data_IF_935826875100
#
_entry.id   IF_935826875100
#
_cell.length_a   1.000
_cell.length_b   1.000
_cell.length_c   1.000
_cell.angle_alpha   90.00
_cell.angle_beta   90.00
_cell.angle_gamma   90.00
#
_symmetry.space_group_name_H-M   'P 1'
#
loop_
_entity.id
_entity.type
_entity.pdbx_description
1 polymer ?
#
# COMPACT_ATOMS: atom_id res chain seq x y z
N UNK A 1 -14.54 54.68 36.53
CA UNK A 1 -15.24 54.38 35.82
C UNK A 1 -15.22 53.56 34.52
N UNK A 2 -14.16 53.77 33.83
CA UNK A 2 -14.28 53.86 32.05
C UNK A 2 -12.93 52.48 31.79
N UNK A 3 -12.20 51.82 32.81
CA UNK A 3 -10.90 51.37 32.50
C UNK A 3 -11.52 49.86 32.75
N UNK A 4 -12.15 49.30 33.59
CA UNK A 4 -13.01 48.54 33.45
C UNK A 4 -13.78 47.55 32.58
N UNK A 5 -14.35 48.43 32.07
CA UNK A 5 -16.05 48.07 31.15
C UNK A 5 -15.22 47.81 29.74
N UNK A 6 -14.09 48.50 29.08
CA UNK A 6 -13.34 48.41 28.03
C UNK A 6 -12.04 47.31 28.27
N UNK A 7 -11.90 47.11 29.46
CA UNK A 7 -10.87 45.63 29.31
C UNK A 7 -11.98 44.22 29.39
N UNK A 8 -12.99 44.41 29.63
CA UNK A 8 -13.87 42.93 29.79
C UNK A 8 -14.36 43.45 28.07
N UNK A 9 -14.97 44.25 27.52
CA UNK A 9 -14.87 44.03 26.28
C UNK A 9 -14.19 43.59 25.33
N UNK A 10 -12.65 44.23 26.03
CA UNK A 10 -11.14 43.28 25.38
C UNK A 10 -11.56 41.95 25.15
N UNK A 11 -11.69 41.47 26.36
CA UNK A 11 -11.56 39.98 26.52
C UNK A 11 -12.94 39.24 25.64
N UNK A 12 -13.72 39.54 26.10
CA UNK A 12 -14.96 38.87 25.04
C UNK A 12 -14.96 39.09 23.52
N UNK A 13 -14.25 39.84 23.16
CA UNK A 13 -13.89 39.94 21.59
C UNK A 13 -12.48 38.87 21.18
N UNK A 14 -11.70 39.42 22.56
CA UNK A 14 -10.73 38.05 22.04
C UNK A 14 -11.18 36.28 22.31
N UNK A 15 -12.40 36.19 23.21
CA UNK A 15 -12.92 35.06 23.38
C UNK A 15 -13.51 34.37 21.89
N UNK A 16 -14.12 35.22 21.67
CA UNK A 16 -14.92 35.20 20.20
C UNK A 16 -14.16 35.00 19.35
N UNK A 17 -12.95 35.75 19.19
CA UNK A 17 -12.09 35.69 17.66
C UNK A 17 -11.88 34.04 17.69
N UNK A 18 -11.08 33.66 18.45
CA UNK A 18 -10.32 32.31 18.58
C UNK A 18 -11.02 31.23 18.30
N UNK A 19 -12.72 31.32 18.92
CA UNK A 19 -13.75 30.41 18.54
C UNK A 19 -14.36 30.17 17.21
N UNK A 20 -13.91 31.68 16.70
CA UNK A 20 -14.47 31.87 15.11
C UNK A 20 -13.18 31.21 14.07
N UNK A 21 -12.06 30.94 14.32
CA UNK A 21 -11.11 30.74 13.45
C UNK A 21 -10.18 29.25 13.93
N UNK A 22 -11.07 28.61 14.58
CA UNK A 22 -10.97 27.12 14.64
C UNK A 22 -9.38 26.89 14.73
N UNK A 23 -8.62 27.11 15.49
CA UNK A 23 -7.13 26.21 16.02
C UNK A 23 -8.20 25.45 16.77
N UNK A 24 -8.33 24.30 15.99
CA UNK A 24 -8.68 22.43 16.81
C UNK A 24 -7.71 21.66 16.81
N UNK A 25 -6.78 21.82 18.10
CA UNK A 25 -5.88 20.97 18.02
C UNK A 25 -6.24 19.93 18.25
N UNK A 26 -7.46 19.18 18.23
CA UNK A 26 -7.72 17.73 18.20
C UNK A 26 -8.05 17.12 16.85
N UNK A 27 -8.06 18.11 15.83
CA UNK A 27 -8.72 17.36 13.99
C UNK A 27 -6.84 16.99 13.81
N UNK A 28 -5.50 17.56 13.84
CA UNK A 28 -4.47 17.64 13.56
C UNK A 28 -4.05 15.63 14.45
N UNK A 29 -4.46 15.64 15.81
CA UNK A 29 -4.43 14.54 16.84
C UNK A 29 -4.96 13.19 16.00
N UNK A 30 -6.21 13.93 15.77
CA UNK A 30 -7.08 12.52 15.05
C UNK A 30 -6.55 12.09 13.67
N UNK A 31 -5.91 13.05 12.85
CA UNK A 31 -5.11 12.50 11.54
C UNK A 31 -3.62 11.94 11.74
N UNK A 32 -3.37 12.27 12.88
CA UNK A 32 -1.82 11.99 12.86
C UNK A 32 -1.91 10.71 13.17
N UNK A 33 -3.32 10.07 14.63
CA UNK A 33 -3.37 8.82 14.64
C UNK A 33 -4.04 8.05 14.32
N UNK A 34 -4.79 8.28 12.96
CA UNK A 34 -5.53 7.66 11.80
C UNK A 34 -4.39 6.97 10.90
N UNK A 35 -3.61 7.87 10.79
CA UNK A 35 -2.20 7.45 9.74
C UNK A 35 -1.45 6.69 10.36
N UNK A 36 -1.04 6.75 11.49
CA UNK A 36 0.10 6.13 12.17
C UNK A 36 -0.70 4.12 12.64
N UNK A 37 -1.92 4.67 12.69
CA UNK A 37 -3.20 3.36 12.50
C UNK A 37 -2.71 2.20 11.73
N UNK A 38 -2.91 2.94 10.21
CA UNK A 38 -2.93 2.64 9.27
C UNK A 38 -1.44 2.22 8.59
N UNK A 39 -0.90 2.94 8.74
CA UNK A 39 0.57 2.86 8.54
C UNK A 39 0.71 1.01 9.47
N UNK A 40 0.54 1.25 10.77
CA UNK A 40 0.85 -0.53 11.91
C UNK A 40 0.10 -1.35 10.92
N UNK A 41 -1.56 -1.15 10.24
CA UNK A 41 -2.21 -2.05 9.64
C UNK A 41 -1.29 -2.96 7.91
N UNK A 42 -0.80 -1.83 7.95
CA UNK A 42 -0.14 -1.70 6.60
C UNK A 42 0.88 -3.13 6.59
N UNK A 43 2.17 -2.52 7.58
CA UNK A 43 3.13 -3.31 8.05
C UNK A 43 2.63 -5.01 8.51
N UNK A 44 1.30 -5.33 9.19
CA UNK A 44 1.03 -6.54 9.87
C UNK A 44 0.84 -7.34 8.37
N UNK A 45 -0.05 -6.44 7.09
CA UNK A 45 0.03 -7.17 6.03
C UNK A 45 1.30 -7.35 5.24
N UNK A 46 2.08 -6.64 5.13
CA UNK A 46 3.09 -7.06 4.15
C UNK A 46 4.52 -7.90 5.04
N UNK A 47 4.13 -8.20 6.71
CA UNK A 47 4.65 -8.95 7.39
C UNK A 47 4.56 -10.66 7.13
N UNK A 48 2.98 -10.13 6.91
CA UNK A 48 2.21 -11.63 7.20
C UNK A 48 2.64 -11.95 5.39
N UNK A 49 2.38 -11.53 4.40
CA UNK A 49 3.06 -11.67 3.32
C UNK A 49 4.41 -12.23 2.81
N UNK A 50 5.18 -11.44 3.87
CA UNK A 50 6.69 -11.98 3.45
C UNK A 50 6.68 -12.96 3.96
N UNK A 51 6.26 -13.49 5.25
CA UNK A 51 6.10 -14.96 5.61
C UNK A 51 5.59 -16.01 5.27
N UNK A 52 5.08 -15.90 4.44
CA UNK A 52 4.06 -16.80 3.43
C UNK A 52 5.05 -16.82 2.24
N UNK A 53 5.59 -15.66 1.50
CA UNK A 53 6.63 -16.09 0.60
C UNK A 53 7.66 -16.35 0.96
N UNK A 54 8.33 -16.60 2.55
CA UNK A 54 9.56 -17.62 3.01
C UNK A 54 8.94 -19.06 2.49
N UNK A 55 8.20 -19.36 2.97
CA UNK A 55 7.60 -20.37 3.40
C UNK A 55 7.30 -21.34 2.28
N UNK A 56 6.81 -20.46 0.92
CA UNK A 56 6.86 -20.82 -0.54
C UNK A 56 8.07 -20.92 -0.67
N UNK A 57 9.35 -20.16 0.01
CA UNK A 57 11.11 -20.08 -0.77
C UNK A 57 11.58 -21.39 -0.23
N UNK A 58 11.36 -21.70 0.93
CA UNK A 58 11.76 -22.96 1.44
C UNK A 58 11.27 -24.22 1.53
N UNK A 59 10.49 -24.14 0.71
CA UNK A 59 9.50 -25.72 -0.03
C UNK A 59 10.19 -25.65 -1.47
N UNK A 60 10.47 -24.23 -2.07
CA UNK A 60 11.25 -24.86 -3.20
C UNK A 60 12.39 -24.88 -3.26
N UNK A 61 13.10 -24.57 -2.67
CA UNK A 61 14.22 -24.70 -2.18
C UNK A 61 14.65 -26.13 -1.85
N UNK A 62 13.86 -26.84 -0.87
CA UNK A 62 13.73 -28.35 -0.93
C UNK A 62 13.56 -29.25 -2.35
N UNK A 63 12.88 -28.81 -2.91
CA UNK A 63 13.10 -29.34 -4.59
C UNK A 63 14.17 -28.85 -5.27
N UNK A 64 15.08 -28.11 -5.42
CA UNK A 64 16.39 -27.85 -5.84
C UNK A 64 16.65 -27.94 -7.42
N UNK A 65 15.05 -27.47 -8.20
CA UNK A 65 15.04 -27.17 -9.39
C UNK A 65 15.32 -25.90 -9.50
N UNK A 66 15.99 -25.59 -10.66
CA UNK A 66 16.74 -24.37 -10.79
C UNK A 66 15.65 -23.36 -11.30
N UNK A 67 14.65 -23.87 -12.85
CA UNK A 67 13.64 -23.27 -13.28
C UNK A 67 12.86 -23.00 -12.31
N UNK A 68 12.29 -23.75 -11.60
CA UNK A 68 11.21 -23.42 -10.64
C UNK A 68 11.83 -22.22 -9.30
N UNK A 69 12.80 -22.56 -9.05
CA UNK A 69 13.68 -21.10 -8.12
C UNK A 69 13.41 -19.80 -9.18
N UNK A 70 13.86 -19.65 -10.00
CA UNK A 70 13.90 -18.59 -10.95
C UNK A 70 12.21 -18.27 -11.54
N UNK A 71 11.39 -18.86 -11.70
CA UNK A 71 10.02 -18.94 -11.75
C UNK A 71 9.42 -17.85 -10.36
N UNK A 72 9.60 -18.37 -9.27
CA UNK A 72 9.56 -18.05 -8.01
C UNK A 72 9.78 -16.63 -7.76
N UNK A 73 11.61 -16.46 -7.90
CA UNK A 73 12.15 -15.35 -7.69
C UNK A 73 11.46 -14.38 -8.84
N UNK A 74 10.66 -14.29 -9.85
CA UNK A 74 10.40 -13.58 -10.32
C UNK A 74 8.79 -13.18 -9.82
N UNK A 75 8.18 -14.00 -9.80
CA UNK A 75 7.00 -13.46 -8.65
C UNK A 75 7.18 -12.54 -7.66
N UNK A 76 7.96 -12.92 -6.56
CA UNK A 76 8.58 -12.35 -5.25
C UNK A 76 8.86 -11.39 -5.90
N UNK A 77 9.72 -10.70 -6.60
CA UNK A 77 10.12 -9.52 -7.07
C UNK A 77 8.61 -8.45 -7.40
N UNK A 78 8.00 -9.29 -8.12
CA UNK A 78 6.34 -8.96 -8.42
C UNK A 78 5.43 -8.30 -6.94
N UNK A 79 5.49 -9.22 -6.14
CA UNK A 79 5.34 -9.11 -4.65
C UNK A 79 6.42 -8.30 -3.95
N UNK A 80 7.50 -8.26 -3.85
CA UNK A 80 8.10 -7.27 -3.07
C UNK A 80 7.79 -5.17 -3.88
N UNK A 81 7.43 -5.25 -5.16
CA UNK A 81 7.18 -4.32 -5.68
C UNK A 81 5.68 -3.52 -5.17
N UNK A 82 4.95 -4.33 -4.88
CA UNK A 82 3.69 -4.16 -4.17
C UNK A 82 3.30 -4.07 -2.58
N UNK A 83 4.26 -4.29 -2.07
CA UNK A 83 4.52 -3.97 -0.78
C UNK A 83 5.23 -2.85 -0.79
N UNK A 84 6.34 -2.46 -1.46
CA UNK A 84 6.57 -0.98 -1.72
C UNK A 84 5.87 0.02 -1.78
N UNK A 85 4.44 -0.17 -2.81
CA UNK A 85 3.53 0.72 -2.76
C UNK A 85 2.78 0.87 -1.44
N UNK A 86 2.75 -0.41 -0.76
CA UNK A 86 1.82 -0.29 0.27
C UNK A 86 2.52 0.58 1.47
N UNK A 87 3.35 0.58 1.39
CA UNK A 87 4.30 1.22 2.55
C UNK A 87 4.26 2.69 2.14
N UNK A 88 4.54 2.90 1.24
CA UNK A 88 4.39 4.76 0.62
C UNK A 88 2.82 4.99 0.90
N UNK A 89 1.66 4.07 0.68
CA UNK A 89 0.58 4.32 0.62
C UNK A 89 -0.22 3.38 1.48
N UNK A 90 0.09 3.67 2.94
CA UNK A 90 -0.69 2.84 4.28
C UNK A 90 -2.21 2.59 3.84
N UNK A 91 -2.71 4.01 3.37
CA UNK A 91 -4.46 4.14 3.19
C UNK A 91 -4.78 2.41 2.67
N UNK A 92 -4.18 2.05 1.29
CA UNK A 92 -4.62 1.23 0.46
C UNK A 92 -4.89 -0.29 0.94
N UNK A 93 -4.37 -0.36 2.16
CA UNK A 93 -3.60 -1.71 2.96
C UNK A 93 -4.53 -2.47 2.99
N UNK A 94 -6.67 -1.92 2.89
CA UNK A 94 -7.90 -2.65 2.63
C UNK A 94 -8.13 -3.38 1.65
N UNK A 95 -7.60 -2.40 0.06
CA UNK A 95 -7.60 -3.14 -0.80
C UNK A 95 -6.44 -4.06 -1.57
N UNK A 96 -4.95 -4.30 -0.99
CA UNK A 96 -4.31 -5.23 -0.71
C UNK A 96 -4.46 -6.45 -0.19
N UNK A 97 -4.24 -5.79 0.98
CA UNK A 97 -4.73 -7.27 2.35
C UNK A 97 -5.72 -8.70 1.49
N UNK A 98 -7.19 -8.33 0.99
CA UNK A 98 -7.33 -9.45 0.75
C UNK A 98 -6.89 -10.13 -0.64
N UNK A 99 -6.21 -8.85 -1.21
CA UNK A 99 -5.86 -9.40 -2.79
C UNK A 99 -4.30 -10.17 -2.14
N UNK A 100 -3.53 -9.25 -1.33
CA UNK A 100 -2.39 -10.79 -0.86
C UNK A 100 -2.48 -12.09 -0.26
N UNK A 101 -4.01 -12.06 0.78
CA UNK A 101 -4.13 -12.67 1.22
C UNK A 101 -4.52 -14.02 0.13
N UNK A 102 -5.37 -13.85 -0.41
CA UNK A 102 -5.88 -15.00 -0.96
C UNK A 102 -4.59 -15.82 -2.09
N UNK A 103 -4.34 -14.61 -2.48
CA UNK A 103 -2.94 -15.33 -3.80
C UNK A 103 -2.13 -15.98 -2.85
N UNK A 104 -1.43 -15.72 -1.74
CA UNK A 104 -0.43 -16.07 -1.09
C UNK A 104 -0.24 -17.31 -0.92
N UNK A 105 -1.90 -17.19 0.17
CA UNK A 105 -2.33 -18.23 0.62
C UNK A 105 -2.96 -19.57 -0.34
N UNK A 106 -3.21 -19.42 -1.77
CA UNK A 106 -3.29 -20.61 -2.84
C UNK A 106 -1.98 -20.60 -3.27
N UNK A 107 -1.42 -19.88 -3.17
CA UNK A 107 0.33 -20.23 -4.06
C UNK A 107 0.91 -20.81 -3.13
N UNK A 108 0.77 -21.04 -1.64
CA UNK A 108 1.55 -21.45 -0.57
C UNK A 108 1.18 -23.01 -0.97
N UNK A 109 -0.46 -23.19 -0.96
CA UNK A 109 -0.98 -24.08 -0.79
C UNK A 109 -0.94 -25.22 -2.11
N UNK A 110 -0.40 -24.50 -3.37
CA UNK A 110 0.04 -24.97 -4.48
C UNK A 110 1.22 -25.50 -4.60
N UNK A 111 2.30 -24.78 -3.86
CA UNK A 111 3.53 -25.36 -3.67
C UNK A 111 4.18 -26.41 -2.79
N UNK A 112 2.99 -26.38 -2.00
CA UNK A 112 2.74 -27.46 -0.71
C UNK A 112 2.73 -28.65 -1.87
N UNK A 113 1.79 -28.77 -2.86
CA UNK A 113 1.13 -29.97 -3.78
C UNK A 113 2.08 -30.41 -4.38
N UNK A 114 2.99 -29.24 -5.56
CA UNK A 114 3.86 -29.45 -6.53
C UNK A 114 5.08 -30.06 -5.64
N UNK A 115 5.54 -29.17 -4.98
CA UNK A 115 6.64 -30.11 -4.19
C UNK A 115 6.29 -31.36 -3.69
N UNK A 116 5.30 -32.30 -3.04
CA UNK A 116 4.93 -33.73 -2.94
C UNK A 116 5.04 -34.39 -4.43
N UNK A 117 4.54 -34.07 -5.93
CA UNK A 117 4.02 -34.52 -6.72
C UNK A 117 5.81 -34.50 -7.42
N UNK A 118 5.68 -33.15 -7.60
CA UNK A 118 7.69 -33.37 -8.33
C UNK A 118 8.33 -34.22 -7.97
N UNK A 119 8.94 -34.47 -6.57
CA UNK A 119 9.82 -34.91 -5.46
C UNK A 119 9.74 -36.31 -6.14
N UNK A 120 8.47 -36.91 -6.35
CA UNK A 120 7.61 -38.07 -6.17
C UNK A 120 7.81 -38.64 -8.37
N UNK A 121 7.53 -37.89 -8.73
CA UNK A 121 7.49 -38.25 -10.43
C UNK A 121 8.34 -37.56 -11.24
N UNK A 122 8.78 -36.65 -10.61
CA UNK A 122 9.72 -35.32 -11.50
C UNK A 122 9.07 -35.12 -13.20
N UNK A 123 7.44 -35.16 -12.71
CA UNK A 123 6.75 -34.78 -14.16
C UNK A 123 6.83 -33.24 -14.98
N UNK A 124 7.30 -33.71 -15.83
CA UNK A 124 7.62 -31.90 -16.85
C UNK A 124 6.07 -31.59 -16.84
N UNK A 125 5.16 -32.23 -17.33
CA UNK A 125 3.33 -31.55 -17.14
C UNK A 125 3.61 -30.71 -16.10
N UNK A 126 2.95 -31.31 -14.74
CA UNK A 126 3.32 -30.96 -13.54
C UNK A 126 3.89 -29.62 -13.05
N UNK A 127 5.46 -29.62 -13.37
CA UNK A 127 6.52 -28.53 -13.67
C UNK A 127 5.77 -27.33 -14.50
N UNK A 128 5.36 -27.37 -15.49
CA UNK A 128 5.01 -26.97 -16.52
C UNK A 128 3.70 -25.95 -16.14
N UNK A 129 2.96 -26.41 -15.96
CA UNK A 129 1.49 -26.08 -14.64
C UNK A 129 1.90 -25.03 -13.47
N UNK A 130 2.59 -25.69 -12.71
CA UNK A 130 2.90 -24.85 -11.39
C UNK A 130 4.04 -24.02 -12.14
N UNK A 131 4.71 -23.57 -13.21
CA UNK A 131 5.42 -22.51 -13.39
C UNK A 131 4.44 -21.19 -13.96
N UNK A 132 3.47 -22.00 -14.86
CA UNK A 132 2.54 -20.78 -15.57
C UNK A 132 1.39 -20.32 -14.08
N UNK A 133 1.58 -21.28 -13.18
CA UNK A 133 0.97 -20.71 -12.06
C UNK A 133 1.42 -19.44 -11.52
N UNK A 134 2.95 -19.53 -11.39
CA UNK A 134 3.55 -18.56 -11.00
C UNK A 134 3.82 -17.38 -12.14
N UNK A 135 3.57 -17.25 -12.73
CA UNK A 135 3.59 -16.79 -14.11
C UNK A 135 2.38 -15.84 -14.29
N UNK A 136 1.68 -16.58 -14.09
CA UNK A 136 -0.15 -16.22 -13.51
C UNK A 136 -0.27 -14.97 -12.62
N UNK A 137 0.48 -15.45 -11.29
CA UNK A 137 0.56 -14.79 -10.38
C UNK A 137 1.23 -13.34 -10.36
N UNK A 138 2.54 -13.31 -11.11
CA UNK A 138 3.26 -12.26 -11.48
C UNK A 138 2.80 -11.44 -12.17
N UNK A 139 1.90 -11.75 -13.39
CA UNK A 139 1.49 -10.81 -13.58
C UNK A 139 0.13 -10.14 -13.32
N UNK A 140 -0.74 -11.05 -12.22
CA UNK A 140 -1.32 -9.88 -11.30
C UNK A 140 -1.06 -9.09 -10.59
N UNK A 141 0.12 -9.44 -9.86
CA UNK A 141 0.60 -8.28 -8.88
C UNK A 141 1.21 -7.45 -9.84
N UNK A 142 1.49 -7.33 -10.94
CA UNK A 142 2.63 -6.01 -11.93
C UNK A 142 1.14 -5.61 -12.32
N UNK A 143 0.11 -5.88 -12.78
CA UNK A 143 -1.27 -5.46 -12.82
C UNK A 143 -1.30 -4.71 -12.03
N UNK A 144 -1.79 -5.06 -11.23
CA UNK A 144 -2.12 -4.64 -9.72
C UNK A 144 -1.16 -2.96 -9.42
N UNK A 145 -0.31 -3.00 -9.47
CA UNK A 145 1.46 -2.22 -8.90
C UNK A 145 1.38 -1.04 -10.44
N UNK A 146 1.07 -1.58 -11.73
CA UNK A 146 0.82 -0.78 -12.81
C UNK A 146 -0.46 0.16 -12.27
N UNK A 147 -1.29 0.00 -12.06
CA UNK A 147 -3.22 0.35 -11.89
C UNK A 147 -2.87 1.34 -10.82
N UNK A 148 -2.21 1.14 -9.62
CA UNK A 148 -1.91 2.17 -8.40
C UNK A 148 -1.41 3.54 -9.17
N UNK A 149 -0.05 2.95 -9.68
CA UNK A 149 0.79 3.95 -10.27
C UNK A 149 0.06 4.80 -11.14
N UNK A 150 -0.80 4.71 -12.11
CA UNK A 150 -1.51 5.27 -12.94
C UNK A 150 -2.72 6.04 -12.26
N UNK A 151 -3.39 5.78 -10.82
CA UNK A 151 -4.23 5.86 -10.28
C UNK A 151 -3.33 7.51 -9.76
N UNK A 152 -1.78 7.55 -9.19
CA UNK A 152 -1.33 8.45 -8.49
C UNK A 152 -1.06 9.31 -9.57
N UNK A 153 -0.50 8.79 -10.48
CA UNK A 153 -0.24 10.07 -12.15
C UNK A 153 -1.25 10.76 -12.17
N UNK A 154 -2.72 9.93 -12.50
CA UNK A 154 -3.87 10.73 -12.50
C UNK A 154 -4.05 12.16 -11.47
N UNK A 155 -3.83 11.63 -10.27
CA UNK A 155 -4.55 12.40 -9.12
C UNK A 155 -3.16 13.87 -9.37
N UNK A 156 -1.90 14.03 -9.14
CA UNK A 156 -0.46 14.78 -9.42
C UNK A 156 -1.09 15.30 -10.69
N UNK A 157 -1.37 15.08 -11.86
CA UNK A 157 -1.86 15.64 -13.05
C UNK A 157 -2.82 16.52 -12.85
N UNK A 158 -4.14 16.26 -11.89
CA UNK A 158 -5.01 17.11 -11.78
C UNK A 158 -4.47 18.48 -10.51
N UNK A 159 -3.61 17.90 -9.79
CA UNK A 159 -3.00 18.88 -8.34
C UNK A 159 -1.98 20.05 -9.33
N UNK A 160 -1.43 19.72 -10.31
CA UNK A 160 -0.72 20.05 -11.28
C UNK A 160 -1.44 21.40 -12.17
N UNK A 161 -2.63 20.79 -12.94
CA UNK A 161 -3.79 22.07 -13.51
C UNK A 161 -4.51 22.82 -12.70
N UNK A 162 -4.28 22.68 -11.84
CA UNK A 162 -4.81 23.26 -10.26
C UNK A 162 -4.19 24.40 -10.07
N UNK A 163 -2.55 23.93 -9.90
CA UNK A 163 -1.79 24.75 -9.48
C UNK A 163 -1.02 25.72 -10.38
N UNK A 164 -0.82 25.05 -11.72
CA UNK A 164 -0.85 26.41 -12.98
C UNK A 164 -1.46 27.39 -13.27
N UNK A 165 -3.32 26.78 -13.05
CA UNK A 165 -4.41 27.89 -13.11
C UNK A 165 -3.70 28.89 -11.98
N UNK A 166 -3.72 28.53 -10.95
CA UNK A 166 -3.91 29.29 -9.61
C UNK A 166 -2.89 30.41 -10.14
N UNK A 167 -1.80 30.16 -10.09
CA UNK A 167 -0.13 31.08 -10.97
C UNK A 167 -0.37 31.86 -12.01
N UNK A 168 -1.75 31.20 -13.02
CA UNK A 168 -1.83 32.05 -13.84
C UNK A 168 -2.63 33.04 -13.94
N UNK A 169 -3.50 33.07 -12.92
CA UNK A 169 -4.44 34.10 -12.39
C UNK A 169 -4.24 35.15 -11.06
N UNK A 170 -2.63 34.58 -10.56
CA UNK A 170 -2.39 35.31 -9.87
C UNK A 170 -1.18 36.56 -11.05
N UNK A 171 -0.48 35.90 -11.88
CA UNK A 171 0.15 37.20 -12.68
C UNK A 171 -0.52 37.46 -13.48
N UNK A 172 -2.16 37.76 -13.13
CA UNK A 172 -2.92 38.36 -14.08
C UNK A 172 -3.48 39.87 -13.29
N UNK A 173 -3.20 39.53 -11.77
CA UNK A 173 -3.18 40.37 -11.16
C UNK A 173 -2.46 41.69 -10.39
N UNK A 174 -1.43 41.46 -11.33
CA UNK A 174 -0.13 42.25 -10.88
C UNK A 174 -0.07 43.04 -11.99
#
# INVERSE_FOLDING_TARGET
GLSLEAALVGLVASGLFITAFGIDPLKDKSVAGSMAEEALRANDVVSQAKTVLHQIEDCIATIGDAETTAGFMAFRRSADRLFGILHEAPERHRDLRRHLGVYLDAARDATDRFSVLYTASHDPETKARYLSMLDGLKDQFDARAKKYLAEERAKLDVELDVLQSQLASDAHKI
#
